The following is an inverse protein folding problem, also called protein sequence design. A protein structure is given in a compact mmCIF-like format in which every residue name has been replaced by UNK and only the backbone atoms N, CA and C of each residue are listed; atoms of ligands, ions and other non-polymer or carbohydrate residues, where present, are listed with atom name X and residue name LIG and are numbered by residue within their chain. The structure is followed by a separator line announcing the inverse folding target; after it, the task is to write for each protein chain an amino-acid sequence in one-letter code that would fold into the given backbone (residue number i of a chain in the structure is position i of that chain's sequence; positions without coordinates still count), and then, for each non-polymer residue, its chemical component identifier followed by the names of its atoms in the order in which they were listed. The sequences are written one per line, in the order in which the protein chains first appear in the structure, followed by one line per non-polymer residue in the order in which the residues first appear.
data_IF_260812491219
#
_entry.id   IF_260812491219
#
_cell.length_a   1.000
_cell.length_b   1.000
_cell.length_c   1.000
_cell.angle_alpha   90.00
_cell.angle_beta   90.00
_cell.angle_gamma   90.00
#
_symmetry.space_group_name_H-M   'P 1'
#
loop_
_entity.id
_entity.type
_entity.pdbx_description
1 polymer ?
#
# COMPACT_ATOMS: atom_id res chain seq x y z
N UNK A 1 3.94 -8.94 -10.69
CA UNK A 1 5.17 -8.66 -11.38
C UNK A 1 5.93 -8.11 -9.96
N UNK A 2 6.97 -7.99 -9.44
CA UNK A 2 8.04 -7.53 -9.00
C UNK A 2 8.07 -6.27 -9.27
N UNK A 3 8.40 -5.30 -7.99
CA UNK A 3 8.60 -3.35 -8.15
C UNK A 3 9.46 -3.35 -7.52
N UNK A 4 10.50 -2.36 -7.89
CA UNK A 4 11.98 -2.06 -7.19
C UNK A 4 10.98 -1.01 -6.22
N UNK A 5 11.80 -0.83 -5.28
CA UNK A 5 11.42 -0.38 -3.41
C UNK A 5 12.63 1.00 -4.30
N UNK A 6 12.45 2.32 -4.33
CA UNK A 6 13.00 3.23 -4.51
C UNK A 6 13.55 4.42 -3.31
N UNK A 7 12.51 3.88 -2.34
CA UNK A 7 12.34 5.29 -1.12
C UNK A 7 11.23 4.19 -0.02
N UNK A 8 11.76 4.20 1.28
CA UNK A 8 11.38 3.94 2.00
C UNK A 8 11.39 4.91 3.60
N UNK A 9 10.10 4.96 4.19
CA UNK A 9 10.00 6.03 5.30
C UNK A 9 9.09 5.84 6.14
N UNK A 10 8.87 5.55 7.60
CA UNK A 10 8.26 4.99 8.83
C UNK A 10 7.38 6.42 9.33
N UNK A 11 5.95 6.40 8.87
CA UNK A 11 5.63 7.89 9.57
C UNK A 11 4.01 6.92 10.74
N UNK A 12 3.80 7.70 11.93
CA UNK A 12 2.91 8.02 13.19
C UNK A 12 1.58 8.50 12.45
N UNK A 13 1.07 7.41 12.28
CA UNK A 13 -0.36 7.79 11.04
C UNK A 13 -1.51 6.65 11.82
N UNK A 14 -2.07 7.03 12.98
CA UNK A 14 -3.72 6.65 13.33
C UNK A 14 -4.44 5.72 11.72
N UNK A 15 -4.70 7.12 11.09
CA UNK A 15 -5.64 6.75 10.05
C UNK A 15 -5.37 6.30 9.07
N UNK A 16 -4.13 6.17 8.41
CA UNK A 16 -3.34 4.91 7.65
C UNK A 16 -2.86 3.73 7.83
N UNK A 17 -2.82 3.80 9.14
CA UNK A 17 -2.44 1.99 9.84
C UNK A 17 -4.15 1.23 10.10
N UNK A 18 -5.33 1.84 10.13
CA UNK A 18 -6.57 1.72 10.26
C UNK A 18 -7.12 1.03 9.42
N UNK A 19 -6.83 2.22 8.06
CA UNK A 19 -7.45 1.76 7.00
C UNK A 19 -6.70 0.82 6.20
N UNK A 20 -5.59 0.26 6.53
CA UNK A 20 -4.09 -0.15 5.54
C UNK A 20 -5.13 -1.93 6.78
N UNK A 21 -4.92 -1.74 7.45
CA UNK A 21 -5.09 -2.75 8.63
C UNK A 21 -7.02 -3.41 8.12
N UNK A 22 -7.77 -2.60 7.65
CA UNK A 22 -9.17 -2.66 7.14
C UNK A 22 -8.78 -3.63 6.06
N UNK A 23 -8.11 -2.98 5.22
CA UNK A 23 -8.26 -3.56 3.40
C UNK A 23 -7.23 -5.03 3.91
N UNK A 24 -6.69 -5.36 4.99
CA UNK A 24 -6.01 -6.37 5.29
C UNK A 24 -7.11 -7.24 5.20
N UNK A 25 -8.21 -7.45 5.98
CA UNK A 25 -9.26 -8.11 6.70
C UNK A 25 -10.15 -8.71 5.42
N UNK A 26 -9.98 -10.22 4.83
CA UNK A 26 -10.36 -11.02 4.05
C UNK A 26 -12.10 -10.61 4.04
N UNK A 27 -12.69 -10.47 5.37
CA UNK A 27 -14.32 -10.43 5.57
C UNK A 27 -14.63 -9.31 5.59
N UNK A 28 -14.18 -8.13 5.36
CA UNK A 28 -14.71 -6.67 5.37
C UNK A 28 -14.55 -6.83 3.33
N UNK A 29 -13.45 -6.92 2.85
CA UNK A 29 -13.31 -7.22 1.38
C UNK A 29 -14.40 -8.23 0.57
N UNK A 30 -14.83 -9.03 1.60
CA UNK A 30 -15.66 -9.65 0.55
C UNK A 30 -17.24 -8.94 1.00
N UNK A 31 -17.27 -8.28 2.11
CA UNK A 31 -18.91 -7.76 2.01
C UNK A 31 -19.20 -6.83 1.68
N UNK A 32 -18.37 -6.06 1.52
CA UNK A 32 -18.34 -4.30 1.15
C UNK A 32 -18.73 -4.19 -0.54
N UNK A 33 -19.33 -2.96 -1.13
CA UNK A 33 -19.22 -2.64 -2.22
C UNK A 33 -18.04 -2.17 -2.84
N UNK A 34 -17.83 -3.19 -4.23
CA UNK A 34 -16.33 -3.04 -4.58
C UNK A 34 -16.07 -1.48 -4.91
N UNK A 35 -17.07 -0.95 -5.16
CA UNK A 35 -16.95 0.56 -5.68
C UNK A 35 -16.45 1.18 -4.41
N UNK A 36 -16.75 0.89 -3.21
CA UNK A 36 -16.57 1.61 -2.02
C UNK A 36 -15.17 1.44 -1.75
N UNK A 37 -14.47 0.18 -1.81
CA UNK A 37 -13.23 -0.86 -1.62
C UNK A 37 -12.09 -0.02 -2.39
N UNK A 38 -12.79 0.46 -3.63
CA UNK A 38 -11.28 0.84 -4.69
C UNK A 38 -11.50 2.68 -4.21
N UNK A 39 -12.70 3.08 -3.78
CA UNK A 39 -12.29 4.65 -3.70
C UNK A 39 -11.25 4.32 -2.13
N UNK A 40 -12.02 3.72 -1.46
CA UNK A 40 -11.31 3.74 0.41
C UNK A 40 -9.15 3.67 -0.70
N UNK A 41 -9.00 2.85 -1.14
CA UNK A 41 -7.64 2.54 -1.28
C UNK A 41 -7.06 3.42 -2.18
N UNK A 42 -8.01 4.33 -2.56
CA UNK A 42 -7.80 5.30 -3.82
C UNK A 42 -6.94 6.86 -2.70
N UNK A 43 -7.96 7.41 -1.68
CA UNK A 43 -7.72 7.88 -0.61
C UNK A 43 -6.64 7.76 0.09
N UNK A 44 -6.79 6.44 0.68
CA UNK A 44 -5.65 6.06 1.37
C UNK A 44 -4.50 6.28 0.49
N UNK A 45 -4.24 5.94 -0.83
CA UNK A 45 -3.58 6.34 -1.57
C UNK A 45 -2.51 7.38 -1.91
N UNK A 46 -3.47 8.06 -2.04
CA UNK A 46 -3.25 9.66 -2.10
C UNK A 46 -2.70 10.45 -0.63
N UNK A 47 -2.86 9.99 0.66
CA UNK A 47 -2.36 10.19 1.83
C UNK A 47 -1.25 9.68 2.02
N UNK A 48 -0.92 8.40 1.35
CA UNK A 48 0.34 7.58 1.42
C UNK A 48 1.85 8.64 0.67
N UNK A 49 0.96 8.77 -0.79
CA UNK A 49 2.05 10.02 -1.70
C UNK A 49 2.27 11.39 -1.02
N UNK A 50 1.77 11.81 -0.18
CA UNK A 50 1.45 13.28 0.51
C UNK A 50 2.61 13.26 1.42
N UNK A 51 2.63 11.86 2.29
CA UNK A 51 4.34 11.94 3.25
C UNK A 51 5.62 11.80 2.44
N UNK A 52 5.28 10.83 1.58
CA UNK A 52 6.82 11.25 0.61
C UNK A 52 7.14 12.16 -0.32
N UNK A 53 6.21 13.19 -1.06
CA UNK A 53 6.05 14.07 -1.63
C UNK A 53 6.57 13.63 -2.77
N UNK A 54 5.88 12.47 -3.61
CA UNK A 54 6.13 11.84 -4.94
C UNK A 54 5.09 11.73 -5.45
N UNK A 55 5.28 11.52 -7.11
CA UNK A 55 4.24 10.80 -8.04
C UNK A 55 3.82 9.53 -8.14
N UNK A 56 4.80 8.72 -7.63
CA UNK A 56 5.28 7.75 -7.54
C UNK A 56 3.85 6.88 -6.70
N UNK A 57 4.10 5.69 -6.77
CA UNK A 57 2.58 4.63 -6.26
C UNK A 57 3.73 4.77 -4.95
N UNK A 58 3.01 4.40 -3.90
CA UNK A 58 3.52 4.57 -2.35
C UNK A 58 2.57 3.58 -1.49
N UNK A 59 3.08 2.47 -1.17
CA UNK A 59 2.72 1.25 -0.82
C UNK A 59 3.08 0.97 0.86
N UNK A 60 1.84 1.07 1.37
CA UNK A 60 2.17 1.07 3.08
C UNK A 60 2.28 -0.45 3.84
N UNK A 61 2.74 -0.73 4.53
CA UNK A 61 2.46 -1.89 5.31
C UNK A 61 2.51 -1.12 7.18
N UNK A 62 1.11 -1.89 7.52
CA UNK A 62 0.81 -1.53 9.12
C UNK A 62 2.38 -1.52 10.21
N UNK A 63 2.61 -1.11 10.99
CA UNK A 63 3.55 -1.57 11.99
C UNK A 63 3.05 -1.44 13.15
N UNK A 64 4.05 -0.88 14.76
CA UNK A 64 3.59 -1.51 15.45
C UNK A 64 2.97 -0.25 16.31
N UNK A 65 1.84 -0.47 17.25
CA UNK A 65 1.38 1.27 17.69
C UNK A 65 1.29 1.70 17.09
N UNK A 66 1.33 2.97 16.29
CA UNK A 66 0.78 3.79 15.22
C UNK A 66 1.38 4.00 14.06
N UNK A 67 2.27 3.17 13.76
CA UNK A 67 3.46 3.56 12.75
C UNK A 67 2.90 2.80 11.57
N UNK A 68 3.12 3.13 10.24
CA UNK A 68 2.77 2.92 8.99
C UNK A 68 4.40 2.98 8.56
N UNK A 69 4.93 1.53 7.65
CA UNK A 69 6.00 1.87 6.64
C UNK A 69 5.52 2.14 5.28
N UNK A 70 5.95 3.13 4.58
CA UNK A 70 5.78 3.41 3.36
C UNK A 70 6.79 3.17 2.29
N UNK A 71 6.39 2.59 1.57
CA UNK A 71 7.24 1.83 0.40
C UNK A 71 7.37 2.77 -0.31
N UNK A 72 7.65 3.77 -0.65
CA UNK A 72 8.12 4.07 -3.13
C UNK A 72 8.70 3.33 -3.69
N UNK A 73 7.24 3.15 -4.87
CA UNK A 73 7.99 2.15 -5.90
C UNK A 73 8.04 2.82 -7.23
N UNK A 74 8.80 2.35 -7.94
CA UNK A 74 9.20 2.64 -9.32
C UNK A 74 7.83 2.53 -10.29
N UNK A 75 6.68 2.88 -10.24
CA UNK A 75 5.61 3.08 -10.84
C UNK A 75 4.47 4.06 -10.36
N UNK A 76 4.22 4.64 -11.69
CA UNK A 76 3.46 6.49 -11.71
C UNK A 76 1.58 6.08 -11.55
N UNK A 77 1.15 4.97 -11.74
CA UNK A 77 0.35 4.10 -11.84
C UNK A 77 -0.45 4.03 -10.83
N UNK A 78 -1.78 4.36 -10.74
CA UNK A 78 -2.44 3.64 -9.36
C UNK A 78 -2.72 2.14 -10.03
N UNK A 79 -2.53 1.17 -8.68
CA UNK A 79 -2.65 0.27 -8.56
C UNK A 79 -3.49 -0.38 -7.81
N UNK A 80 -4.69 -0.59 -7.23
CA UNK A 80 -5.24 -1.26 -6.57
C UNK A 80 -4.77 -2.33 -6.04
N UNK A 81 -3.90 -2.39 -4.85
CA UNK A 81 -3.76 -3.49 -4.11
C UNK A 81 -3.96 -3.45 -2.32
N UNK A 82 -3.80 -4.58 -1.94
CA UNK A 82 -4.72 -4.82 -0.53
C UNK A 82 -3.08 -5.34 0.25
N UNK A 83 -2.31 -5.69 -0.10
CA UNK A 83 -1.32 -6.43 0.77
C UNK A 83 0.19 -6.29 -0.08
N UNK A 84 1.09 -6.74 0.51
CA UNK A 84 2.27 -7.23 0.15
C UNK A 84 2.59 -8.88 0.03
N UNK A 85 2.69 -9.07 -0.93
CA UNK A 85 2.80 -10.68 -0.91
C UNK A 85 4.38 -11.29 -0.45
N UNK A 86 5.27 -10.70 -1.45
CA UNK A 86 6.77 -11.06 -1.30
C UNK A 86 7.52 -9.59 -1.09
N UNK A 87 8.64 -10.02 0.14
CA UNK A 87 9.62 -9.09 -0.35
C UNK A 87 10.95 -9.67 -0.45
N UNK A 88 11.95 -8.73 -1.19
CA UNK A 88 13.26 -9.74 -1.67
C UNK A 88 13.92 -8.29 -1.61
N UNK A 89 15.42 -8.34 -0.67
CA UNK A 89 16.11 -8.10 -0.80
C UNK A 89 17.70 -8.44 -1.79
N UNK A 90 17.99 -8.11 -2.19
CA UNK A 90 18.94 -8.20 -3.29
C UNK A 90 20.19 -7.16 -3.26
N UNK A 91 21.87 -7.74 -3.84
CA UNK A 91 22.65 -6.63 -4.13
C UNK A 91 22.27 -5.44 -5.48
N UNK A 92 21.40 -5.71 -6.27
CA UNK A 92 20.51 -4.83 -6.54
C UNK A 92 19.79 -4.12 -6.16
N UNK A 93 18.88 -3.98 -4.94
CA UNK A 93 18.05 -3.30 -4.42
C UNK A 93 16.54 -4.03 -4.00
N UNK A 94 16.25 -3.57 -3.03
CA UNK A 94 14.59 -3.85 -2.79
C UNK A 94 13.29 -4.03 -3.78
N UNK A 95 12.69 -5.42 -3.66
CA UNK A 95 11.58 -5.79 -4.67
C UNK A 95 10.82 -6.18 -3.73
N UNK A 96 9.65 -5.63 -4.24
CA UNK A 96 8.23 -6.11 -3.59
C UNK A 96 7.23 -6.48 -4.36
N UNK A 97 6.57 -7.94 -4.19
CA UNK A 97 5.42 -8.13 -4.93
C UNK A 97 3.51 -7.58 -4.49
N UNK A 98 2.68 -7.37 -5.07
CA UNK A 98 1.74 -6.53 -4.65
C UNK A 98 0.69 -7.49 -5.09
N UNK A 99 0.13 -7.60 -4.06
CA UNK A 99 -1.75 -8.38 -4.54
C UNK A 99 -2.48 -7.72 -4.67
N UNK A 100 -3.31 -7.52 -5.62
CA UNK A 100 -4.17 -6.70 -6.42
C UNK A 100 -5.61 -7.12 -5.96
N UNK A 101 -6.20 -5.77 -5.93
CA UNK A 101 -7.75 -5.98 -5.43
C UNK A 101 -8.34 -6.55 -7.24
N UNK A 102 -9.01 -7.82 -7.14
CA UNK A 102 -9.52 -8.28 -8.43
C UNK A 102 -10.64 -7.28 -9.11
N UNK A 103 -10.11 -6.52 -9.96
CA UNK A 103 -11.35 -5.20 -10.99
C UNK A 103 -11.78 -6.78 -11.70
N UNK A 104 -12.90 -6.85 -11.84
CA UNK A 104 -13.82 -7.85 -12.73
C UNK A 104 -13.48 -7.02 -14.51
#
# INVERSE_FOLDING_TARGET
MWKEVIHQKTVQNTILRSGLRLLHQSTWRKNKDKKALLEIAAHLQNVMQLHLDTKNLVVGVPGFGKEVTLLEINETRFVPHYRIDQVVESAEGHFIKLKRIKTI
#
